data_IF_353728069475
#
_entry.id   IF_353728069475
#
_cell.length_a   1.000
_cell.length_b   1.000
_cell.length_c   1.000
_cell.angle_alpha   90.00
_cell.angle_beta   90.00
_cell.angle_gamma   90.00
#
_symmetry.space_group_name_H-M   'P 1'
#
loop_
_entity.id
_entity.type
_entity.pdbx_description
1 polymer ?
#
# COMPACT_ATOMS: atom_id res chain seq x y z
N UNK A 1 -3.99 -13.17 -6.57
CA UNK A 1 -4.08 -11.61 -6.06
C UNK A 1 -2.75 -11.21 -5.19
N UNK A 2 -2.22 -10.24 -5.13
CA UNK A 2 -0.98 -9.68 -4.66
C UNK A 2 -1.23 -8.71 -3.50
N UNK A 3 -0.72 -9.22 -2.50
CA UNK A 3 -0.70 -7.90 -1.07
C UNK A 3 0.49 -6.93 -1.55
N UNK A 4 0.41 -5.17 -1.31
CA UNK A 4 1.89 -5.08 -1.69
C UNK A 4 1.48 -3.98 -0.38
N UNK A 5 3.00 -3.79 0.97
CA UNK A 5 3.04 -3.29 1.70
C UNK A 5 4.28 -2.91 1.16
N UNK A 6 3.98 -1.67 1.61
CA UNK A 6 5.19 -0.32 1.39
C UNK A 6 5.66 0.66 2.84
N UNK A 7 6.74 0.43 3.00
CA UNK A 7 7.40 1.04 4.52
C UNK A 7 7.73 2.47 3.36
N UNK A 8 7.15 3.80 4.26
CA UNK A 8 7.02 5.21 4.42
C UNK A 8 7.60 6.18 5.53
N UNK A 9 8.12 7.26 4.94
CA UNK A 9 8.76 7.98 5.94
C UNK A 9 7.96 8.89 6.42
N UNK A 10 7.81 9.94 7.23
CA UNK A 10 7.13 10.80 7.16
C UNK A 10 5.90 11.40 7.28
N UNK A 11 5.11 9.82 7.48
CA UNK A 11 3.32 10.08 7.61
C UNK A 11 3.42 10.29 9.51
N UNK A 12 3.11 10.80 9.58
CA UNK A 12 2.97 11.48 11.02
C UNK A 12 1.31 11.40 11.77
N UNK A 13 0.81 11.54 11.22
CA UNK A 13 -0.75 11.89 11.36
C UNK A 13 -1.63 11.02 10.40
N UNK A 14 -2.83 10.92 11.15
CA UNK A 14 -4.39 10.33 10.31
C UNK A 14 -4.44 10.72 9.17
N UNK A 15 -4.26 12.05 8.83
CA UNK A 15 -4.71 12.56 7.59
C UNK A 15 -3.30 12.45 6.54
N UNK A 16 -2.10 12.11 6.97
CA UNK A 16 -1.36 11.66 5.75
C UNK A 16 -1.76 10.29 5.39
N UNK A 17 -2.19 9.30 6.44
CA UNK A 17 -2.78 7.85 5.81
C UNK A 17 -3.75 8.38 4.81
N UNK A 18 -4.57 9.43 4.52
CA UNK A 18 -5.44 9.56 3.53
C UNK A 18 -4.88 9.84 2.19
N UNK A 19 -3.71 10.82 2.88
CA UNK A 19 -2.78 11.30 1.09
C UNK A 19 -2.09 9.73 0.65
N UNK A 20 -2.03 9.05 2.02
CA UNK A 20 -0.77 8.12 1.14
C UNK A 20 -1.89 6.94 0.49
N UNK A 21 -2.76 6.80 1.13
CA UNK A 21 -3.93 6.11 0.46
C UNK A 21 -4.49 6.71 -0.74
N UNK A 22 -4.72 7.84 -0.52
CA UNK A 22 -5.64 8.51 -2.03
C UNK A 22 -4.71 8.32 -3.25
N UNK A 23 -2.85 8.74 -3.07
CA UNK A 23 -2.06 7.96 -3.98
C UNK A 23 -1.67 6.89 -4.53
N UNK A 24 -1.97 5.77 -3.70
CA UNK A 24 -2.20 4.36 -4.32
C UNK A 24 -3.40 4.06 -5.29
N UNK A 25 -4.66 4.64 -4.89
CA UNK A 25 -5.77 4.49 -5.54
C UNK A 25 -5.69 5.70 -6.89
N UNK A 26 -4.96 6.45 -6.81
CA UNK A 26 -4.79 6.84 -8.30
C UNK A 26 -3.62 6.73 -9.26
N UNK A 27 -2.75 5.51 -8.40
CA UNK A 27 -2.05 4.79 -9.15
C UNK A 27 -2.61 3.52 -10.20
N UNK A 28 -3.23 3.33 -8.83
CA UNK A 28 -3.95 1.65 -9.47
C UNK A 28 -5.15 1.61 -8.97
N UNK A 29 -6.23 2.34 -9.71
CA UNK A 29 -7.75 1.94 -8.69
C UNK A 29 -7.89 0.45 -9.04
N UNK A 30 -7.50 -0.21 -9.37
CA UNK A 30 -8.27 -1.71 -8.57
C UNK A 30 -7.68 -1.89 -7.39
N UNK A 31 -6.47 -1.11 -6.55
CA UNK A 31 -6.01 -1.55 -5.24
C UNK A 31 -7.53 -1.70 -4.70
N UNK A 32 -7.60 -2.85 -3.62
CA UNK A 32 -8.32 -3.13 -2.66
C UNK A 32 -7.66 -3.15 -1.36
N UNK A 33 -8.74 -2.73 -0.24
CA UNK A 33 -8.19 -3.22 1.10
C UNK A 33 -6.79 -2.05 1.53
N UNK A 34 -7.03 -0.97 0.54
CA UNK A 34 -6.05 0.36 1.09
C UNK A 34 -5.87 0.95 2.48
N UNK A 35 -4.55 0.38 2.68
CA UNK A 35 -4.46 0.76 4.71
C UNK A 35 -3.39 1.51 4.51
N UNK A 36 -3.23 2.62 5.58
CA UNK A 36 -2.36 3.33 5.97
C UNK A 36 -2.20 3.28 7.13
N UNK A 37 -1.23 3.18 8.02
CA UNK A 37 -0.91 3.38 9.44
C UNK A 37 0.27 4.49 9.54
N UNK A 38 0.19 5.41 10.07
CA UNK A 38 1.35 6.38 10.61
C UNK A 38 2.00 5.97 11.25
N UNK A 39 1.03 4.78 12.54
CA UNK A 39 2.13 4.39 13.83
C UNK A 39 2.89 3.87 13.32
N UNK A 40 2.60 2.53 12.69
CA UNK A 40 3.75 1.60 12.05
C UNK A 40 4.25 2.18 10.68
N UNK A 41 4.36 3.46 10.43
CA UNK A 41 5.03 4.00 9.28
C UNK A 41 5.22 2.91 7.76
N UNK A 42 3.53 2.33 7.57
CA UNK A 42 3.82 1.48 6.10
C UNK A 42 2.27 1.73 5.31
N UNK A 43 1.75 1.87 4.75
CA UNK A 43 0.52 1.70 3.44
C UNK A 43 1.13 0.15 3.12
N UNK A 44 -0.46 -0.49 2.83
CA UNK A 44 -0.70 -1.46 2.18
C UNK A 44 -1.92 -2.07 1.53
N UNK A 45 -1.90 -2.85 0.21
CA UNK A 45 -2.96 -2.57 -0.32
C UNK A 45 -3.11 -4.60 -1.06
N UNK A 46 -4.10 -4.75 -1.47
CA UNK A 46 -4.56 -6.05 -2.39
C UNK A 46 -4.98 -5.43 -3.32
N UNK A 47 -3.90 -6.57 -4.86
CA UNK A 47 -4.15 -6.11 -6.08
C UNK A 47 -4.55 -7.18 -6.77
N UNK A 48 -5.10 -7.18 -7.76
CA UNK A 48 -5.04 -8.61 -8.48
C UNK A 48 -4.55 -8.42 -10.20
N UNK A 49 -3.43 -7.97 -10.05
CA UNK A 49 -2.46 -8.13 -10.91
C UNK A 49 -1.13 -7.73 -10.32
N UNK A 50 0.04 -7.64 -11.46
CA UNK A 50 1.37 -7.36 -11.66
C UNK A 50 1.39 -5.57 -11.64
N UNK A 51 1.88 -5.24 -10.49
CA UNK A 51 2.41 -3.86 -10.21
C UNK A 51 4.46 -3.35 -10.08
N UNK A 52 3.98 -1.93 -10.53
CA UNK A 52 5.40 -1.82 -10.98
C UNK A 52 5.77 -0.94 -9.39
N UNK A 53 6.51 -1.41 -8.49
CA UNK A 53 6.55 -0.72 -7.28
C UNK A 53 7.79 1.04 -7.47
N UNK A 54 8.06 0.93 -8.81
CA UNK A 54 8.49 2.61 -8.95
C UNK A 54 7.29 3.30 -9.83
N UNK A 55 6.86 3.05 -9.85
CA UNK A 55 5.29 3.28 -10.09
C UNK A 55 4.80 3.69 -8.76
N UNK A 56 4.61 3.11 -8.21
CA UNK A 56 3.99 3.68 -6.70
C UNK A 56 5.29 4.47 -5.64
N UNK A 57 6.75 4.20 -5.91
CA UNK A 57 7.60 4.94 -5.33
C UNK A 57 7.68 6.20 -6.07
N UNK A 58 6.94 6.47 -7.13
CA UNK A 58 6.66 8.00 -7.64
C UNK A 58 5.62 8.55 -7.18
N UNK A 59 4.67 7.83 -6.78
CA UNK A 59 3.44 8.87 -6.74
C UNK A 59 3.57 9.14 -5.45
N UNK A 60 4.24 8.22 -4.05
CA UNK A 60 4.49 8.23 -2.83
C UNK A 60 5.40 9.80 -2.51
N UNK A 61 6.65 9.91 -3.48
CA UNK A 61 7.35 10.77 -3.25
C UNK A 61 6.67 12.07 -3.63
N UNK A 62 5.81 12.19 -5.27
CA UNK A 62 4.89 13.38 -4.89
C UNK A 62 4.22 13.68 -3.77
N UNK A 63 3.59 12.70 -2.85
CA UNK A 63 2.87 13.41 -1.85
C UNK A 63 3.92 14.19 -0.47
N UNK A 64 5.06 14.56 -0.88
CA UNK A 64 6.00 14.74 0.02
C UNK A 64 6.60 13.86 1.40
N UNK A 65 6.08 12.68 1.15
CA UNK A 65 6.14 11.77 1.92
C UNK A 65 7.48 10.58 1.25
N UNK A 66 8.08 10.19 2.15
CA UNK A 66 9.75 9.28 1.18
C UNK A 66 9.32 8.04 1.61
N UNK A 67 9.29 7.31 0.55
CA UNK A 67 9.39 6.01 0.03
C UNK A 67 11.11 5.57 0.63
N UNK A 68 10.33 4.74 1.74
CA UNK A 68 11.61 3.52 1.63
C UNK A 68 11.95 2.26 1.45
N UNK A 69 10.71 0.93 1.21
CA UNK A 69 10.56 0.08 0.53
C UNK A 69 9.74 -0.17 0.33
N UNK A 70 9.33 -1.28 -0.53
CA UNK A 70 7.97 -2.28 -1.00
C UNK A 70 8.13 -3.54 -0.70
N UNK A 71 7.18 -4.60 -0.71
CA UNK A 71 7.32 -5.65 -0.58
C UNK A 71 6.19 -5.75 -1.33
N UNK A 72 6.14 -7.20 -1.72
CA UNK A 72 4.85 -7.77 -2.63
C UNK A 72 4.78 -9.36 -2.52
N UNK A 73 3.38 -9.80 -1.63
CA UNK A 73 3.76 -10.97 -1.06
C UNK A 73 2.00 -11.61 -1.53
N UNK A 74 2.03 -13.24 -1.43
CA UNK A 74 1.01 -13.48 -2.58
C UNK A 74 -0.22 -13.26 -1.07
N UNK A 75 -1.36 -13.31 -1.72
CA UNK A 75 -2.59 -12.95 -1.13
C UNK A 75 -3.53 -14.00 -1.40
N UNK A 76 -4.32 -14.72 -0.51
CA UNK A 76 -5.61 -15.49 -0.43
C UNK A 76 -6.39 -15.30 0.45
N UNK A 77 -7.44 -14.98 0.31
CA UNK A 77 -8.36 -14.73 1.25
C UNK A 77 -9.02 -16.09 1.55
N UNK A 78 -8.94 -17.04 0.67
CA UNK A 78 -9.43 -18.60 0.97
C UNK A 78 -9.08 -19.49 1.97
N UNK A 79 -7.67 -18.78 2.57
CA UNK A 79 -6.88 -19.45 3.48
C UNK A 79 -7.70 -19.63 4.88
N UNK A 80 -8.36 -18.33 5.30
CA UNK A 80 -9.06 -18.01 6.17
C UNK A 80 -9.90 -19.17 6.32
N UNK A 81 -10.76 -19.98 5.21
CA UNK A 81 -11.34 -20.41 5.16
C UNK A 81 -11.43 -21.80 5.25
N UNK A 82 -10.18 -22.37 4.34
CA UNK A 82 -8.92 -23.63 4.66
C UNK A 82 -8.91 -23.79 6.01
N UNK A 83 -9.40 -23.22 7.05
CA UNK A 83 -8.61 -23.57 8.31
C UNK A 83 -9.72 -24.45 9.15
N UNK A 84 -11.07 -24.33 8.48
CA UNK A 84 -11.78 -25.29 9.31
C UNK A 84 -12.17 -26.73 8.67
#
# INVERSE_FOLDING_TARGET
MNKVILKIDGMVCPMCESHIADAIRKTYNDAKEVKASHKKKEASFVIDKEIDLLLIKNAIDKTGYKYIEGKIEPYEKKKLFGIF
#
